data_IF_892581282576
#
_entry.id   IF_892581282576
#
_cell.length_a   1.000
_cell.length_b   1.000
_cell.length_c   1.000
_cell.angle_alpha   90.00
_cell.angle_beta   90.00
_cell.angle_gamma   90.00
#
_symmetry.space_group_name_H-M   'P 1'
#
loop_
_entity.id
_entity.type
_entity.pdbx_description
1 polymer ?
#
# COMPACT_ATOMS: atom_id res chain seq x y z
N UNK A 1 -27.65 6.42 -10.88
CA UNK A 1 -26.38 5.86 -9.49
C UNK A 1 -24.90 6.26 -10.01
N UNK A 2 -24.76 5.72 -11.62
CA UNK A 2 -23.25 6.26 -12.15
C UNK A 2 -23.58 7.90 -11.72
N UNK A 3 -23.74 8.78 -12.30
CA UNK A 3 -23.52 10.14 -12.51
C UNK A 3 -23.11 10.65 -10.81
N UNK A 4 -23.76 10.01 -9.88
CA UNK A 4 -23.54 10.39 -8.46
C UNK A 4 -21.96 10.11 -8.28
N UNK A 5 -21.69 8.95 -8.30
CA UNK A 5 -20.68 8.16 -7.91
C UNK A 5 -19.45 8.70 -8.83
N UNK A 6 -19.58 9.19 -10.21
CA UNK A 6 -18.50 9.86 -10.60
C UNK A 6 -18.24 11.80 -9.93
N UNK A 7 -19.31 12.11 -9.57
CA UNK A 7 -19.78 13.74 -8.96
C UNK A 7 -19.09 13.45 -7.57
N UNK A 8 -19.12 11.99 -6.68
CA UNK A 8 -18.31 12.00 -5.33
C UNK A 8 -16.97 11.60 -5.71
N UNK A 9 -16.17 10.72 -7.31
CA UNK A 9 -15.24 10.57 -7.24
C UNK A 9 -14.38 12.04 -7.73
N UNK A 10 -14.86 13.18 -8.06
CA UNK A 10 -14.67 14.17 -8.49
C UNK A 10 -14.42 15.09 -7.07
N UNK A 11 -15.60 15.04 -6.07
CA UNK A 11 -15.09 15.53 -4.93
C UNK A 11 -13.66 14.88 -4.40
N UNK A 12 -13.67 13.49 -4.01
CA UNK A 12 -12.40 13.26 -3.43
C UNK A 12 -11.30 13.75 -4.04
N UNK A 13 -11.35 13.48 -5.77
CA UNK A 13 -9.88 13.90 -6.52
C UNK A 13 -9.69 15.88 -6.25
N UNK A 14 -10.52 16.20 -5.41
CA UNK A 14 -10.66 17.95 -5.98
C UNK A 14 -9.90 18.30 -4.33
N UNK A 15 -10.53 17.63 -3.48
CA UNK A 15 -10.17 17.19 -1.89
C UNK A 15 -9.12 16.70 -2.07
N UNK A 16 -8.42 15.71 -2.82
CA UNK A 16 -6.98 15.34 -2.71
C UNK A 16 -6.19 15.98 -2.07
N UNK A 17 -5.21 15.68 -1.02
CA UNK A 17 -3.77 16.65 -0.99
C UNK A 17 -3.18 15.74 -0.98
N UNK A 18 -3.38 14.78 -2.03
CA UNK A 18 -2.50 13.90 -3.25
C UNK A 18 -3.32 12.78 -3.78
N UNK A 19 -2.78 12.47 -5.06
CA UNK A 19 -3.29 11.65 -5.52
C UNK A 19 -1.76 10.39 -5.98
N UNK A 20 -2.15 9.14 -5.20
CA UNK A 20 -1.10 8.27 -5.70
C UNK A 20 -2.16 7.17 -6.72
N UNK A 21 -1.36 7.25 -8.35
CA UNK A 21 -1.82 6.63 -9.16
C UNK A 21 -1.06 5.24 -9.20
N UNK A 22 -1.80 4.05 -9.30
CA UNK A 22 -1.17 2.79 -9.48
C UNK A 22 -1.77 2.31 -10.66
N UNK A 23 -0.99 1.42 -11.58
CA UNK A 23 -1.29 1.04 -12.90
C UNK A 23 -0.59 -0.24 -13.18
N UNK A 24 -1.22 -0.79 -13.81
CA UNK A 24 -0.38 -2.42 -14.55
C UNK A 24 -1.29 -2.68 -15.63
N UNK A 25 -1.25 -3.87 -16.07
CA UNK A 25 -1.28 -4.44 -17.48
C UNK A 25 -2.54 -3.86 -18.57
N UNK A 26 -3.82 -3.43 -17.71
CA UNK A 26 -5.12 -3.05 -18.29
C UNK A 26 -4.82 -1.54 -19.03
N UNK A 27 -3.70 -0.64 -17.88
CA UNK A 27 -3.54 0.46 -18.51
C UNK A 27 -2.43 0.53 -19.72
N UNK A 28 -1.55 -0.71 -19.83
CA UNK A 28 -0.80 -0.43 -21.08
C UNK A 28 -1.41 -1.09 -22.23
N UNK A 29 -2.65 -2.15 -21.88
CA UNK A 29 -3.50 -2.26 -23.00
C UNK A 29 -4.25 -1.03 -23.65
N UNK A 30 -4.12 0.18 -22.94
CA UNK A 30 -4.76 0.93 -23.22
C UNK A 30 -4.33 1.98 -23.70
N UNK A 31 -2.85 1.99 -23.88
CA UNK A 31 -1.47 2.68 -24.36
C UNK A 31 -1.37 1.91 -25.61
N UNK A 32 -2.22 0.45 -25.95
CA UNK A 32 -1.84 -0.19 -27.39
C UNK A 32 -0.79 -1.32 -26.95
N UNK A 33 -0.28 -1.48 -25.88
CA UNK A 33 0.89 -2.81 -25.53
C UNK A 33 -0.03 -3.74 -25.00
N UNK A 34 -0.25 -4.88 -25.20
CA UNK A 34 -0.71 -6.10 -24.77
C UNK A 34 0.36 -7.25 -24.89
N UNK A 35 0.48 -7.45 -24.00
CA UNK A 35 1.39 -8.53 -23.82
C UNK A 35 1.11 -10.04 -23.76
N UNK A 36 -0.02 -10.30 -23.48
CA UNK A 36 -0.27 -11.65 -23.49
C UNK A 36 -1.19 -12.18 -24.60
N UNK A 37 -1.47 -11.49 -25.99
CA UNK A 37 -2.04 -11.51 -26.93
C UNK A 37 -1.80 -11.09 -28.79
N UNK A 38 -1.95 -12.25 -29.39
CA UNK A 38 -1.30 -11.89 -30.72
C UNK A 38 -2.40 -10.90 -31.25
N UNK A 39 -1.42 -10.01 -31.20
CA UNK A 39 -2.79 -8.68 -32.17
C UNK A 39 -1.93 -7.72 -33.33
N UNK A 40 -2.11 -7.06 -34.26
CA UNK A 40 -1.99 -6.29 -35.03
C UNK A 40 -0.83 -5.36 -34.78
N UNK A 41 -0.54 -4.96 -33.83
CA UNK A 41 0.71 -4.14 -33.51
C UNK A 41 2.11 -5.23 -33.34
N UNK A 42 1.85 -6.03 -32.02
CA UNK A 42 2.70 -7.16 -31.58
C UNK A 42 3.04 -7.98 -33.15
N UNK A 43 2.46 -7.94 -34.08
CA UNK A 43 2.54 -8.45 -35.23
C UNK A 43 3.51 -7.85 -36.03
N UNK A 44 3.15 -6.55 -36.45
CA UNK A 44 4.26 -5.35 -36.49
C UNK A 44 5.48 -5.14 -36.01
N UNK A 45 5.72 -5.51 -34.92
CA UNK A 45 6.67 -4.93 -33.70
C UNK A 45 7.66 -6.50 -33.91
N UNK A 46 7.43 -7.01 -33.70
CA UNK A 46 7.80 -8.85 -34.52
C UNK A 46 8.26 -9.04 -35.20
N UNK A 47 7.84 -8.73 -36.37
CA UNK A 47 7.65 -9.18 -37.84
C UNK A 47 8.15 -10.33 -38.40
N UNK A 48 8.84 -10.68 -39.04
CA UNK A 48 9.30 -12.25 -39.07
C UNK A 48 9.94 -12.95 -38.11
N UNK A 49 10.59 -12.81 -36.96
CA UNK A 49 11.02 -13.41 -36.00
C UNK A 49 9.51 -14.09 -34.79
N UNK A 50 8.39 -13.64 -35.33
CA UNK A 50 7.04 -14.25 -34.88
C UNK A 50 7.13 -15.80 -35.49
N UNK A 51 7.25 -15.57 -36.79
CA UNK A 51 7.30 -17.15 -37.28
C UNK A 51 8.49 -17.79 -37.19
N UNK A 52 9.47 -17.24 -37.07
CA UNK A 52 10.74 -17.88 -36.90
C UNK A 52 10.67 -19.00 -35.76
N UNK A 53 10.49 -17.93 -34.75
CA UNK A 53 10.19 -18.26 -33.07
C UNK A 53 9.14 -18.95 -32.55
N UNK A 54 7.84 -18.73 -33.36
CA UNK A 54 7.07 -19.03 -33.02
C UNK A 54 6.38 -18.91 -32.04
N UNK A 55 6.25 -17.31 -31.92
CA UNK A 55 6.30 -16.50 -30.70
C UNK A 55 4.65 -16.55 -30.56
N UNK A 56 3.54 -16.52 -29.32
CA UNK A 56 2.15 -16.83 -29.75
C UNK A 56 2.01 -14.93 -28.75
N UNK A 57 2.90 -14.24 -27.97
CA UNK A 57 2.43 -13.06 -27.79
C UNK A 57 3.91 -12.53 -26.84
N UNK A 58 4.02 -11.54 -26.77
CA UNK A 58 5.20 -10.43 -26.61
C UNK A 58 5.54 -11.09 -24.60
N UNK A 59 5.03 -11.05 -24.24
CA UNK A 59 5.31 -12.31 -23.22
C UNK A 59 6.04 -12.82 -23.30
N UNK A 60 6.08 -14.08 -24.22
CA UNK A 60 6.96 -14.89 -24.50
C UNK A 60 8.12 -14.60 -25.42
N UNK A 61 8.08 -13.87 -26.13
CA UNK A 61 9.18 -13.00 -26.28
C UNK A 61 10.29 -12.87 -25.47
N UNK A 62 9.93 -11.99 -24.92
CA UNK A 62 10.79 -11.78 -23.97
C UNK A 62 11.13 -12.70 -22.72
N UNK A 63 10.65 -13.66 -23.17
CA UNK A 63 11.07 -14.83 -21.91
C UNK A 63 11.79 -15.91 -22.73
N UNK A 64 12.02 -15.85 -24.56
CA UNK A 64 12.58 -16.80 -25.17
C UNK A 64 13.72 -17.19 -24.98
N UNK A 65 13.89 -18.40 -24.90
CA UNK A 65 15.82 -18.47 -24.75
C UNK A 65 16.27 -18.59 -26.27
N UNK A 66 16.74 -17.61 -26.85
CA UNK A 66 17.29 -17.22 -27.94
C UNK A 66 18.62 -18.03 -28.30
N UNK A 67 18.88 -18.15 -29.45
CA UNK A 67 20.37 -19.43 -29.50
C UNK A 67 21.46 -18.62 -29.32
N UNK A 68 21.68 -17.03 -29.66
CA UNK A 68 22.48 -16.07 -29.27
C UNK A 68 22.07 -14.84 -28.99
N UNK A 69 22.73 -13.95 -28.24
CA UNK A 69 22.87 -12.66 -27.79
C UNK A 69 22.10 -11.86 -29.11
N UNK A 70 22.78 -11.83 -30.82
CA UNK A 70 22.73 -11.33 -31.62
C UNK A 70 20.57 -11.77 -32.09
N UNK A 71 20.69 -13.14 -31.83
CA UNK A 71 19.37 -13.48 -32.67
C UNK A 71 17.93 -12.74 -31.48
N UNK A 72 18.08 -12.67 -29.78
CA UNK A 72 17.98 -12.29 -28.92
C UNK A 72 17.42 -10.03 -29.25
N UNK A 73 18.72 -9.61 -29.58
CA UNK A 73 18.23 -8.19 -30.02
C UNK A 73 18.01 -8.04 -31.21
N UNK A 74 18.01 -8.88 -32.40
CA UNK A 74 17.31 -8.63 -33.60
C UNK A 74 15.70 -8.88 -33.19
N UNK A 75 15.66 -9.23 -32.22
CA UNK A 75 14.14 -9.84 -32.28
C UNK A 75 13.42 -8.61 -31.13
N UNK A 76 14.20 -8.40 -30.08
CA UNK A 76 13.42 -7.06 -29.12
C UNK A 76 13.52 -6.32 -29.51
N UNK A 77 14.67 -5.50 -30.16
CA UNK A 77 15.22 -4.40 -29.94
C UNK A 77 13.90 -3.78 -30.86
N UNK A 78 13.31 -3.87 -32.12
CA UNK A 78 12.37 -3.32 -33.03
C UNK A 78 11.10 -3.32 -31.87
N UNK A 79 11.16 -4.41 -31.33
CA UNK A 79 10.00 -4.72 -30.12
C UNK A 79 10.03 -3.06 -29.46
N UNK A 80 10.93 -2.49 -28.69
CA UNK A 80 11.16 -1.82 -27.80
C UNK A 80 11.21 -0.17 -28.72
N UNK A 81 11.59 -0.50 -29.70
CA UNK A 81 11.82 0.62 -30.84
C UNK A 81 10.28 1.19 -31.70
N UNK A 82 9.05 0.14 -31.30
CA UNK A 82 8.34 0.56 -31.69
C UNK A 82 7.38 0.67 -31.12
N UNK A 83 7.20 0.37 -29.37
CA UNK A 83 6.71 0.85 -28.80
C UNK A 83 7.15 2.37 -28.05
N UNK A 84 8.28 2.47 -27.74
CA UNK A 84 8.97 3.61 -26.90
C UNK A 84 10.06 4.28 -27.41
N UNK A 85 10.58 4.04 -29.07
CA UNK A 85 11.19 4.63 -29.77
C UNK A 85 10.85 6.25 -29.96
N UNK A 86 9.54 6.47 -30.50
CA UNK A 86 8.98 7.63 -30.41
C UNK A 86 7.44 7.89 -29.86
N UNK A 87 7.64 7.66 -28.60
CA UNK A 87 6.09 7.28 -27.91
C UNK A 87 5.58 9.42 -28.06
N UNK A 88 4.58 8.80 -28.38
CA UNK A 88 3.87 10.50 -28.40
C UNK A 88 2.42 9.91 -27.29
N UNK A 89 2.42 10.70 -26.31
CA UNK A 89 0.92 10.74 -25.38
C UNK A 89 0.04 10.09 -25.85
N UNK A 90 -0.59 8.81 -25.51
CA UNK A 90 -2.02 8.48 -25.89
C UNK A 90 -3.29 9.52 -25.39
N UNK A 91 -4.28 8.96 -25.90
CA UNK A 91 -5.58 9.41 -25.19
C UNK A 91 -5.68 9.40 -23.80
N UNK A 92 -5.42 8.22 -23.12
CA UNK A 92 -5.72 7.63 -21.73
C UNK A 92 -4.65 8.33 -20.72
N UNK A 93 -3.24 8.72 -21.69
CA UNK A 93 -1.92 9.69 -20.91
C UNK A 93 -2.70 11.13 -20.83
N UNK A 94 -3.01 11.69 -21.71
CA UNK A 94 -3.65 12.85 -21.89
C UNK A 94 -4.47 13.14 -21.07
N UNK A 95 -5.95 12.16 -20.76
CA UNK A 95 -6.42 12.57 -19.65
C UNK A 95 -5.70 12.01 -18.40
N UNK A 96 -4.74 11.12 -18.14
CA UNK A 96 -4.35 11.34 -16.77
C UNK A 96 -3.46 12.45 -16.71
N UNK A 97 -3.05 12.91 -17.25
CA UNK A 97 -2.08 14.25 -17.11
C UNK A 97 -3.19 15.58 -16.61
N UNK A 98 -4.00 15.70 -17.51
CA UNK A 98 -5.36 16.71 -17.05
C UNK A 98 -5.68 16.47 -15.85
N UNK A 99 -5.84 15.03 -15.47
CA UNK A 99 -6.13 15.00 -13.74
C UNK A 99 -5.45 14.92 -12.99
N UNK A 100 -4.64 15.06 -13.03
CA UNK A 100 -2.95 15.07 -12.45
C UNK A 100 -2.45 16.90 -12.38
N UNK A 101 -2.92 17.70 -12.76
CA UNK A 101 -3.11 18.81 -13.10
C UNK A 101 -3.14 19.18 -12.31
N UNK A 102 -1.77 20.07 -11.53
CA UNK A 102 -1.79 20.93 -10.65
C UNK A 102 -1.96 20.41 -8.79
N UNK A 103 -2.14 18.87 -8.85
CA UNK A 103 -1.85 18.27 -7.56
C UNK A 103 -0.66 17.42 -7.49
N UNK A 104 -0.22 17.52 -6.39
CA UNK A 104 0.66 16.68 -5.57
C UNK A 104 0.55 14.96 -6.38
N UNK A 105 0.96 14.26 -6.87
CA UNK A 105 1.17 13.27 -7.60
C UNK A 105 2.48 12.20 -7.37
N UNK A 106 2.11 10.81 -6.92
CA UNK A 106 2.94 9.82 -7.60
C UNK A 106 2.70 8.27 -8.40
N UNK A 107 2.82 8.19 -9.64
CA UNK A 107 2.84 6.60 -9.81
C UNK A 107 3.52 6.02 -9.04
N UNK A 108 3.21 4.49 -9.56
CA UNK A 108 4.07 3.42 -8.95
C UNK A 108 2.83 2.90 -9.81
N UNK A 109 4.16 1.58 -10.98
CA UNK A 109 3.50 0.66 -11.72
C UNK A 109 4.14 -0.51 -12.04
N UNK A 110 4.27 -1.94 -12.21
CA UNK A 110 4.55 -2.98 -12.78
C UNK A 110 4.91 -2.97 -14.30
N UNK A 111 4.04 -1.77 -14.75
CA UNK A 111 4.34 -1.74 -16.23
C UNK A 111 5.75 -1.21 -16.99
N UNK A 112 6.58 -1.62 -18.01
CA UNK A 112 7.87 -1.78 -17.99
C UNK A 112 8.26 -0.96 -19.90
N UNK A 113 7.25 -0.36 -20.12
CA UNK A 113 6.87 0.05 -21.09
C UNK A 113 7.91 1.77 -20.85
N UNK A 114 8.05 2.18 -20.06
CA UNK A 114 8.47 3.37 -19.60
C UNK A 114 7.36 5.07 -20.02
N UNK A 115 6.25 4.44 -20.72
CA UNK A 115 5.29 5.78 -21.13
C UNK A 115 5.15 6.65 -20.07
N UNK A 116 4.82 5.95 -18.65
CA UNK A 116 5.02 7.09 -17.97
C UNK A 116 5.79 8.64 -18.11
N UNK A 117 6.90 8.29 -17.94
CA UNK A 117 8.28 8.88 -18.17
C UNK A 117 8.52 9.87 -19.51
N UNK A 118 8.35 8.82 -20.38
CA UNK A 118 8.30 9.22 -21.65
C UNK A 118 7.36 10.98 -21.75
N UNK A 119 6.14 10.41 -21.13
CA UNK A 119 5.24 11.40 -21.39
C UNK A 119 5.67 12.43 -20.32
N UNK A 120 6.64 12.50 -19.46
CA UNK A 120 7.06 13.57 -18.78
C UNK A 120 6.72 13.89 -17.21
N UNK A 121 5.88 12.53 -16.79
CA UNK A 121 6.36 12.04 -15.06
C UNK A 121 7.75 12.33 -14.54
N UNK A 122 7.52 12.84 -13.76
CA UNK A 122 9.00 12.86 -13.02
C UNK A 122 9.06 11.70 -11.52
N UNK A 123 7.62 11.72 -11.06
CA UNK A 123 7.49 10.88 -9.78
C UNK A 123 6.84 9.43 -10.09
N UNK A 124 7.93 8.33 -11.08
CA UNK A 124 7.47 6.96 -11.34
C UNK A 124 7.99 6.16 -10.62
N UNK A 125 7.49 5.04 -9.92
CA UNK A 125 8.51 3.83 -9.56
C UNK A 125 7.49 2.67 -10.53
N UNK A 126 8.55 2.42 -11.42
CA UNK A 126 8.19 1.28 -12.19
C UNK A 126 9.06 0.15 -11.70
N UNK A 127 8.20 -0.94 -10.57
CA UNK A 127 8.31 -1.90 -9.55
C UNK A 127 9.44 -2.92 -10.37
N UNK A 128 9.06 -3.09 -11.49
CA UNK A 128 9.51 -4.58 -12.44
C UNK A 128 10.63 -4.08 -13.49
N UNK A 129 11.10 -2.38 -13.29
CA UNK A 129 11.79 -2.09 -13.78
C UNK A 129 11.32 -1.49 -15.27
N UNK A 130 12.26 -1.33 -16.70
CA UNK A 130 11.58 -0.86 -17.90
C UNK A 130 12.33 -1.42 -18.92
N UNK A 131 12.31 -1.31 -20.01
CA UNK A 131 13.37 -1.84 -21.04
C UNK A 131 14.06 -0.98 -21.81
N UNK A 132 13.67 0.65 -21.16
CA UNK A 132 14.71 1.55 -21.90
C UNK A 132 15.75 2.00 -21.51
N UNK A 133 15.58 1.12 -19.88
CA UNK A 133 16.96 0.85 -18.99
C UNK A 133 18.08 -0.27 -19.14
N UNK A 134 19.18 -0.24 -19.15
CA UNK A 134 19.76 -1.46 -19.48
C UNK A 134 20.33 -1.81 -17.56
N UNK A 135 20.79 -2.91 -17.58
CA UNK A 135 21.96 -3.20 -16.61
C UNK A 135 23.23 -4.35 -17.15
N UNK A 136 23.84 -4.03 -16.69
CA UNK A 136 24.89 -4.92 -16.87
C UNK A 136 25.49 -5.77 -15.68
N UNK A 137 26.23 -6.98 -15.48
CA UNK A 137 27.13 -7.56 -14.55
C UNK A 137 27.33 -6.82 -13.37
N UNK A 138 27.69 -6.08 -13.66
CA UNK A 138 28.45 -5.42 -12.59
C UNK A 138 27.47 -4.19 -11.83
N UNK A 139 26.25 -4.43 -12.47
CA UNK A 139 25.06 -3.58 -11.57
C UNK A 139 25.20 -1.99 -11.82
N UNK A 140 25.49 -1.75 -13.11
CA UNK A 140 25.75 -0.29 -13.84
C UNK A 140 24.65 -0.09 -14.23
N UNK A 141 23.30 0.66 -14.72
CA UNK A 141 22.16 0.95 -15.20
C UNK A 141 22.18 1.77 -16.23
N UNK A 142 22.19 1.55 -17.21
CA UNK A 142 22.19 2.74 -18.46
C UNK A 142 21.09 2.92 -19.39
N UNK A 143 20.78 4.16 -19.18
CA UNK A 143 20.21 4.05 -20.87
C UNK A 143 20.72 3.94 -21.93
N UNK A 144 19.81 2.87 -22.71
CA UNK A 144 20.52 2.26 -24.11
C UNK A 144 19.51 2.57 -25.67
N UNK A 145 18.21 3.55 -24.93
CA UNK A 145 17.72 3.51 -26.12
C UNK A 145 18.12 4.00 -27.84
N UNK A 146 19.73 5.28 -27.35
CA UNK A 146 20.30 4.89 -28.60
C UNK A 146 20.39 3.54 -29.35
N UNK A 147 20.89 2.60 -28.28
CA UNK A 147 21.28 1.55 -29.44
C UNK A 147 20.62 0.90 -29.39
N UNK A 148 19.21 0.59 -28.88
CA UNK A 148 18.14 0.17 -29.79
C UNK A 148 17.60 0.31 -30.55
N UNK A 149 17.55 1.74 -30.95
CA UNK A 149 17.24 2.22 -32.09
C UNK A 149 18.42 2.25 -33.23
N UNK A 150 19.70 2.26 -33.11
CA UNK A 150 20.54 1.58 -34.01
C UNK A 150 20.67 0.44 -34.86
N UNK A 151 19.92 -0.75 -33.23
CA UNK A 151 19.93 -2.19 -33.17
C UNK A 151 18.70 -2.35 -34.37
N UNK A 152 17.71 -1.41 -34.04
CA UNK A 152 15.92 -1.80 -34.95
C UNK A 152 16.56 -0.56 -36.58
N UNK A 153 17.49 -0.35 -36.66
CA UNK A 153 18.40 0.14 -37.85
C UNK A 153 18.72 -0.74 -38.49
N UNK A 154 19.71 -1.17 -38.16
CA UNK A 154 20.71 -2.56 -38.45
C UNK A 154 20.18 -3.82 -39.06
N UNK A 155 18.72 -3.89 -38.01
CA UNK A 155 18.18 -5.28 -38.14
C UNK A 155 17.04 -4.91 -39.81
N UNK A 156 16.58 -3.55 -39.61
CA UNK A 156 16.08 -3.49 -41.23
C UNK A 156 17.09 -3.42 -42.20
N UNK A 157 18.21 -2.97 -42.02
CA UNK A 157 18.96 -3.22 -43.52
C UNK A 157 19.82 -4.46 -43.61
N UNK A 158 19.53 -5.15 -42.42
CA UNK A 158 20.30 -6.60 -42.96
C UNK A 158 21.58 -6.51 -42.57
N UNK A 159 22.34 -5.40 -41.94
CA UNK A 159 23.32 -5.20 -41.52
C UNK A 159 24.16 -5.37 -39.93
N UNK A 160 23.25 -5.97 -38.82
CA UNK A 160 23.59 -6.18 -37.45
C UNK A 160 24.52 -7.72 -37.65
N UNK A 161 25.41 -7.09 -36.35
CA UNK A 161 26.23 -7.85 -36.54
C UNK A 161 26.40 -8.15 -34.59
N UNK A 162 27.91 -9.48 -34.63
CA UNK A 162 27.85 -8.93 -33.02
C UNK A 162 28.67 -8.13 -32.00
N UNK A 163 29.27 -7.14 -32.86
CA UNK A 163 29.67 -5.67 -32.96
C UNK A 163 28.69 -4.56 -32.33
N UNK A 164 27.34 -5.05 -32.60
CA UNK A 164 26.37 -3.92 -31.96
C UNK A 164 25.37 -4.41 -30.99
N UNK A 165 25.91 -5.39 -30.52
CA UNK A 165 25.43 -6.27 -29.06
C UNK A 165 25.65 -4.51 -28.02
N UNK A 166 24.60 -4.52 -27.16
CA UNK A 166 24.82 -2.80 -26.23
C UNK A 166 26.06 -3.55 -25.25
N UNK A 167 26.30 -2.60 -25.25
CA UNK A 167 27.51 -2.68 -23.76
C UNK A 167 27.52 -1.54 -22.91
N UNK A 168 27.69 -1.76 -21.79
CA UNK A 168 27.71 -0.69 -21.00
C UNK A 168 28.97 0.66 -21.09
N UNK A 169 28.64 2.06 -21.24
CA UNK A 169 29.72 3.04 -21.03
C UNK A 169 30.34 3.01 -20.27
N UNK A 170 30.33 2.77 -18.75
CA UNK A 170 31.31 2.49 -18.17
C UNK A 170 32.04 1.23 -17.65
N UNK A 171 32.20 -0.08 -17.93
CA UNK A 171 32.73 -1.18 -18.06
C UNK A 171 33.03 -2.02 -19.14
N UNK A 172 32.63 -1.73 -20.24
CA UNK A 172 32.70 -2.20 -21.51
C UNK A 172 31.60 -3.87 -21.29
N UNK A 173 31.08 -4.23 -20.21
CA UNK A 173 30.49 -5.24 -20.41
C UNK A 173 28.84 -5.52 -21.18
N UNK A 174 28.05 -6.69 -21.42
CA UNK A 174 27.35 -6.68 -22.24
C UNK A 174 25.65 -6.04 -20.84
N UNK A 175 25.33 -5.33 -21.95
CA UNK A 175 24.01 -5.13 -20.96
C UNK A 175 23.01 -5.75 -21.87
N UNK A 176 22.05 -5.66 -20.63
CA UNK A 176 20.43 -6.38 -21.01
C UNK A 176 19.66 -5.65 -20.44
N UNK A 177 18.02 -5.88 -20.65
CA UNK A 177 17.05 -4.96 -19.92
C UNK A 177 16.81 -5.39 -18.77
N UNK A 178 16.82 -3.49 -17.91
CA UNK A 178 16.31 -3.70 -16.72
C UNK A 178 14.87 -3.97 -16.06
N UNK A 179 15.01 -5.80 -16.30
CA UNK A 179 13.53 -6.36 -16.30
C UNK A 179 13.98 -7.41 -15.32
N UNK A 180 12.74 -7.85 -14.51
CA UNK A 180 12.67 -9.11 -13.64
C UNK A 180 13.34 -9.91 -14.02
N UNK A 181 14.72 -10.80 -13.46
CA UNK A 181 15.42 -10.92 -13.88
C UNK A 181 16.81 -11.50 -12.97
N UNK A 182 17.90 -12.52 -12.82
CA UNK A 182 18.49 -12.68 -11.38
C UNK A 182 19.23 -11.66 -11.16
N UNK A 183 19.43 -10.60 -12.27
CA UNK A 183 20.49 -9.12 -12.38
C UNK A 183 19.58 -8.08 -12.39
N UNK A 184 18.13 -8.23 -11.76
CA UNK A 184 17.32 -7.41 -11.69
C UNK A 184 17.56 -6.53 -10.31
N UNK A 185 17.73 -5.06 -10.43
CA UNK A 185 17.82 -4.70 -9.30
C UNK A 185 16.53 -2.94 -9.67
N UNK A 186 15.33 -2.81 -8.97
CA UNK A 186 14.82 -1.53 -8.71
C UNK A 186 16.06 -0.57 -8.47
N UNK A 187 15.27 1.10 -8.77
CA UNK A 187 15.88 2.10 -8.83
C UNK A 187 15.56 2.06 -7.18
N UNK A 188 16.63 2.05 -6.39
CA UNK A 188 16.14 2.58 -4.91
C UNK A 188 16.21 4.02 -4.59
N UNK A 189 16.35 5.13 -5.65
CA UNK A 189 16.04 6.46 -5.03
C UNK A 189 14.65 6.92 -5.69
N UNK A 190 14.10 6.05 -6.47
CA UNK A 190 12.56 6.14 -7.37
C UNK A 190 11.68 5.34 -5.77
N UNK A 191 12.56 4.10 -5.17
CA UNK A 191 11.61 3.75 -3.87
C UNK A 191 11.82 4.97 -3.08
N UNK A 192 12.88 5.59 -2.47
CA UNK A 192 12.97 6.23 -1.14
C UNK A 192 11.76 7.39 -1.78
N UNK A 193 12.25 8.03 -2.46
CA UNK A 193 11.16 9.19 -3.27
C UNK A 193 9.36 8.70 -2.93
N UNK A 194 9.52 7.43 -3.06
CA UNK A 194 7.68 6.49 -2.99
C UNK A 194 7.47 6.64 -1.57
N UNK A 195 8.56 5.97 -1.03
CA UNK A 195 8.53 5.80 0.60
C UNK A 195 8.24 7.47 1.38
N UNK A 196 9.03 8.29 1.09
CA UNK A 196 8.87 9.97 1.33
C UNK A 196 7.73 10.39 1.13
N UNK A 197 7.18 9.93 -0.38
CA UNK A 197 5.65 10.53 -0.50
C UNK A 197 4.61 9.64 0.59
N UNK A 198 4.50 8.47 0.54
CA UNK A 198 3.55 7.80 1.41
C UNK A 198 3.72 7.81 2.88
N UNK A 199 5.02 8.39 3.25
CA UNK A 199 4.93 8.99 4.82
C UNK A 199 4.61 10.37 4.79
N UNK A 200 4.69 11.49 3.65
CA UNK A 200 4.44 12.46 3.59
C UNK A 200 3.37 12.91 3.40
N UNK A 201 2.18 11.95 3.46
CA UNK A 201 0.86 11.84 3.14
C UNK A 201 0.11 10.70 4.01
N UNK A 202 0.84 10.42 5.16
CA UNK A 202 0.39 9.71 6.25
C UNK A 202 -0.43 10.47 6.88
N UNK A 203 -1.79 10.04 7.32
CA UNK A 203 -3.25 11.03 7.90
C UNK A 203 -3.65 12.24 7.09
N UNK A 204 -3.72 12.40 5.58
CA UNK A 204 -3.67 13.28 5.05
C UNK A 204 -5.26 12.48 4.21
N UNK A 205 -6.19 13.42 3.48
CA UNK A 205 -6.66 13.23 2.28
C UNK A 205 -6.03 12.39 0.94
N UNK A 206 -4.98 11.51 0.99
CA UNK A 206 -4.92 10.78 -0.04
C UNK A 206 -6.10 9.95 -1.22
N UNK A 207 -6.02 10.03 -2.27
CA UNK A 207 -6.54 8.97 -3.16
C UNK A 207 -5.78 8.43 -3.63
N UNK A 208 -6.05 6.84 -4.09
CA UNK A 208 -5.03 5.94 -4.36
C UNK A 208 -6.33 5.72 -6.01
N UNK A 209 -5.58 6.38 -7.00
CA UNK A 209 -6.19 5.84 -8.00
C UNK A 209 -6.13 4.94 -8.84
N UNK A 210 -6.42 3.49 -8.88
CA UNK A 210 -6.09 2.46 -9.74
C UNK A 210 -6.74 1.97 -11.26
N UNK A 211 -5.47 2.16 -11.89
CA UNK A 211 -5.74 2.24 -13.45
C UNK A 211 -5.22 0.76 -14.17
N UNK A 212 -6.54 0.01 -14.22
CA UNK A 212 -6.46 -1.25 -15.73
C UNK A 212 -5.67 -2.29 -14.30
N UNK A 213 -5.64 -2.44 -13.27
CA UNK A 213 -5.32 -3.73 -12.64
C UNK A 213 -6.12 -4.59 -12.27
N UNK A 214 -6.09 -6.45 -12.79
CA UNK A 214 -6.89 -7.12 -12.64
C UNK A 214 -6.77 -8.01 -11.07
N UNK A 215 -7.87 -8.44 -10.49
CA UNK A 215 -8.22 -9.09 -9.45
C UNK A 215 -7.12 -10.01 -8.98
N UNK A 216 -6.29 -10.55 -9.78
CA UNK A 216 -5.72 -11.63 -9.53
C UNK A 216 -4.06 -11.20 -9.55
N UNK A 217 -3.94 -9.58 -9.82
CA UNK A 217 -2.84 -9.34 -9.93
C UNK A 217 -2.31 -8.53 -8.49
N UNK A 218 -2.04 -8.86 -7.81
CA UNK A 218 -2.10 -8.61 -5.84
C UNK A 218 -0.71 -8.26 -5.96
N UNK A 219 0.44 -7.58 -6.69
CA UNK A 219 1.76 -7.38 -7.04
C UNK A 219 1.60 -5.65 -6.04
N UNK A 220 0.85 -4.74 -6.94
CA UNK A 220 0.31 -4.25 -6.55
C UNK A 220 -1.17 -3.45 -6.19
N UNK A 221 -1.98 -3.71 -6.45
CA UNK A 221 -3.62 -4.03 -5.95
C UNK A 221 -3.59 -4.37 -4.45
N UNK A 222 -2.99 -5.41 -3.88
CA UNK A 222 -3.15 -5.71 -2.63
C UNK A 222 -2.32 -4.27 -1.77
N UNK A 223 -1.34 -4.31 -1.96
CA UNK A 223 -0.53 -3.36 -1.10
C UNK A 223 -0.88 -1.93 -0.93
N UNK A 224 -1.71 -1.63 -2.45
CA UNK A 224 -2.85 -0.14 -2.11
C UNK A 224 -3.79 -0.15 -1.51
N UNK A 225 -4.94 -1.30 -1.47
CA UNK A 225 -5.28 -1.26 -0.73
C UNK A 225 -5.38 -1.60 0.83
N UNK A 226 -4.33 -1.96 1.16
CA UNK A 226 -3.86 -2.39 2.55
C UNK A 226 -3.80 -1.04 2.62
N UNK A 227 -2.72 -0.20 2.43
CA UNK A 227 -2.77 1.52 2.36
C UNK A 227 -3.76 2.45 2.89
N UNK A 228 -5.09 1.78 1.81
CA UNK A 228 -6.43 3.05 2.07
C UNK A 228 -7.13 1.67 3.60
N UNK A 229 -7.10 0.84 3.45
CA UNK A 229 -7.28 0.32 4.90
C UNK A 229 -7.02 0.54 6.09
N UNK A 230 -5.30 0.79 6.07
CA UNK A 230 -4.89 1.66 7.28
C UNK A 230 -5.65 2.65 7.85
N UNK A 231 -5.89 3.63 7.35
CA UNK A 231 -6.01 5.35 7.44
C UNK A 231 -7.37 5.07 6.95
N UNK A 232 -8.63 5.88 7.63
CA UNK A 232 -9.91 6.37 7.27
C UNK A 232 -9.97 7.41 6.59
N UNK A 233 -9.22 8.48 6.15
CA UNK A 233 -9.29 9.24 5.39
C UNK A 233 -8.73 9.33 4.14
N UNK A 234 -8.12 8.01 3.60
CA UNK A 234 -7.49 7.65 2.32
C UNK A 234 -9.16 7.06 1.59
N UNK A 235 -9.05 7.66 0.47
CA UNK A 235 -10.17 7.27 -1.07
C UNK A 235 -9.47 6.34 -1.79
N UNK A 236 -10.14 5.85 -2.44
CA UNK A 236 -10.06 4.63 -3.38
C UNK A 236 -10.93 4.40 -4.51
N UNK A 237 -10.33 4.69 -5.58
CA UNK A 237 -10.98 4.96 -7.29
C UNK A 237 -9.94 3.87 -8.02
N UNK A 238 -11.25 2.56 -8.60
CA UNK A 238 -10.20 1.43 -9.15
C UNK A 238 -11.26 1.67 -10.25
N UNK A 239 -10.55 1.92 -11.38
CA UNK A 239 -10.65 1.78 -12.98
C UNK A 239 -10.53 0.53 -13.68
N UNK A 240 -11.50 -0.15 -13.91
CA UNK A 240 -10.82 -1.52 -14.97
C UNK A 240 -11.99 -2.33 -15.65
N UNK A 241 -12.08 -2.57 -16.89
CA UNK A 241 -13.49 -3.08 -17.96
C UNK A 241 -12.92 -4.86 -17.68
N UNK A 242 -14.24 -5.17 -16.50
CA UNK A 242 -14.75 -5.94 -16.56
C UNK A 242 -14.01 -7.07 -14.97
N UNK A 243 -13.18 -6.51 -14.94
CA UNK A 243 -12.18 -7.12 -13.19
C UNK A 243 -12.37 -6.07 -11.94
N UNK A 244 -13.16 -5.04 -12.17
CA UNK A 244 -13.01 -4.20 -10.80
C UNK A 244 -13.41 -5.26 -9.72
N UNK A 245 -12.29 -4.86 -8.64
CA UNK A 245 -12.41 -5.65 -7.46
C UNK A 245 -12.25 -4.68 -6.17
N UNK A 246 -12.55 -4.77 -5.45
CA UNK A 246 -12.77 -4.17 -4.15
C UNK A 246 -12.32 -4.38 -2.82
N UNK A 247 -11.59 -4.99 -1.64
CA UNK A 247 -11.80 -5.81 -0.70
C UNK A 247 -12.61 -5.30 0.57
N UNK A 248 -13.58 -6.23 0.70
CA UNK A 248 -14.48 -5.76 1.39
C UNK A 248 -14.56 -4.86 2.60
N UNK A 249 -13.53 -4.39 3.06
CA UNK A 249 -13.05 -3.66 4.10
C UNK A 249 -12.70 -2.45 3.98
N UNK A 250 -12.43 -2.18 3.03
CA UNK A 250 -12.58 -0.60 2.17
C UNK A 250 -13.46 0.17 1.39
N UNK A 251 -14.77 -1.01 1.23
CA UNK A 251 -16.08 -0.59 0.42
C UNK A 251 -16.41 0.36 0.49
N UNK A 252 -16.43 1.62 1.94
CA UNK A 252 -17.04 2.41 2.11
C UNK A 252 -16.01 3.84 1.74
N UNK A 253 -15.36 3.20 1.56
CA UNK A 253 -13.58 4.20 1.02
C UNK A 253 -13.78 4.44 -0.37
N UNK A 254 -14.85 3.24 -1.09
CA UNK A 254 -14.30 2.79 -2.26
C UNK A 254 -14.96 3.55 -3.48
N UNK A 255 -14.83 3.92 -4.59
CA UNK A 255 -15.36 3.65 -5.91
C UNK A 255 -15.08 2.74 -6.56
N UNK A 256 -15.59 1.96 -7.69
CA UNK A 256 -15.32 1.26 -8.62
C UNK A 256 -15.98 1.71 -10.18
N UNK A 257 -15.24 2.01 -11.11
CA UNK A 257 -15.89 2.20 -12.49
C UNK A 257 -15.69 0.85 -13.68
N UNK A 258 -16.46 0.40 -13.42
CA UNK A 258 -16.14 -0.42 -14.24
C UNK A 258 -16.61 0.04 -16.28
N UNK A 259 -15.45 -0.37 -16.32
CA UNK A 259 -15.56 0.31 -18.01
C UNK A 259 -13.88 0.45 -18.56
N UNK A 260 -14.09 1.27 -20.17
CA UNK A 260 -12.82 1.59 -20.47
C UNK A 260 -12.42 2.86 -19.88
N UNK A 261 -11.03 2.49 -19.61
CA UNK A 261 -9.89 3.51 -19.59
C UNK A 261 -10.22 5.19 -19.68
N UNK A 262 -10.51 4.95 -20.62
CA UNK A 262 -10.11 6.28 -21.70
C UNK A 262 -12.00 6.83 -21.29
N UNK A 263 -12.75 6.11 -21.32
CA UNK A 263 -14.23 6.76 -20.78
C UNK A 263 -14.01 6.78 -19.23
N UNK A 264 -13.63 6.30 -18.38
CA UNK A 264 -13.96 6.19 -16.81
C UNK A 264 -12.74 7.87 -16.77
N UNK A 265 -12.11 8.29 -17.19
CA UNK A 265 -11.20 8.93 -16.73
C UNK A 265 -11.97 10.38 -17.77
N UNK A 266 -12.26 9.90 -18.60
CA UNK A 266 -13.09 11.38 -18.92
C UNK A 266 -14.70 11.78 -18.39
N UNK A 267 -15.13 10.90 -17.26
CA UNK A 267 -15.90 10.68 -16.71
C UNK A 267 -15.67 11.67 -15.51
N UNK A 268 -14.44 10.83 -15.47
CA UNK A 268 -13.80 12.03 -14.04
C UNK A 268 -13.40 13.09 -14.02
N UNK A 269 -13.13 13.83 -15.27
CA UNK A 269 -12.78 15.01 -16.00
C UNK A 269 -13.84 15.45 -16.31
N UNK A 270 -15.21 15.38 -16.56
CA UNK A 270 -16.20 16.29 -17.40
C UNK A 270 -17.81 15.90 -15.97
N UNK A 271 -17.27 15.19 -15.01
CA UNK A 271 -18.63 14.93 -14.81
C UNK A 271 -19.73 13.86 -15.16
N UNK A 272 -19.51 14.06 -16.72
CA UNK A 272 -20.70 13.04 -17.50
C UNK A 272 -20.33 11.89 -17.62
N UNK A 273 -21.49 11.05 -17.43
CA UNK A 273 -21.48 9.43 -17.88
C UNK A 273 -21.11 9.10 -19.43
N UNK A 274 -20.41 8.67 -19.69
CA UNK A 274 -19.77 8.22 -20.85
C UNK A 274 -20.28 6.77 -21.26
N UNK A 275 -20.20 5.66 -20.17
CA UNK A 275 -20.35 4.84 -20.55
C UNK A 275 -19.72 3.31 -19.03
N UNK A 276 -19.48 3.46 -18.36
CA UNK A 276 -18.81 3.47 -17.14
C UNK A 276 -19.88 2.61 -16.63
N UNK A 277 -19.94 1.82 -15.51
CA UNK A 277 -20.83 1.08 -14.43
C UNK A 277 -20.18 1.00 -13.39
N UNK A 278 -20.42 2.48 -12.66
CA UNK A 278 -19.85 2.60 -11.33
C UNK A 278 -20.56 2.53 -10.39
N UNK A 279 -19.75 2.36 -9.38
CA UNK A 279 -20.28 1.18 -7.72
C UNK A 279 -19.95 2.35 -7.54
N UNK A 280 -20.63 2.88 -6.32
CA UNK A 280 -20.53 4.05 -5.53
C UNK A 280 -20.23 3.24 -4.13
N UNK A 281 -19.93 3.74 -3.04
CA UNK A 281 -19.38 3.36 -1.70
C UNK A 281 -20.48 2.52 -1.08
N UNK A 282 -20.39 1.75 -0.03
CA UNK A 282 -21.19 0.82 0.05
C UNK A 282 -21.47 1.35 1.27
N UNK A 283 -22.22 2.49 1.61
CA UNK A 283 -22.69 3.25 3.01
C UNK A 283 -23.76 1.82 3.42
N UNK A 284 -23.49 1.28 4.39
CA UNK A 284 -24.98 0.35 4.68
C UNK A 284 -24.99 1.50 6.07
N UNK A 285 -26.14 1.67 6.04
CA UNK A 285 -26.68 2.41 7.27
C UNK A 285 -26.67 0.79 8.05
N UNK A 286 -25.87 0.29 8.65
CA UNK A 286 -26.24 -1.04 9.41
C UNK A 286 -26.97 -1.82 9.58
N UNK A 287 -27.24 -2.70 8.62
CA UNK A 287 -28.07 -3.67 8.89
C UNK A 287 -28.42 -3.98 10.61
N UNK A 288 -27.63 -4.43 10.73
CA UNK A 288 -26.99 -4.17 12.30
C UNK A 288 -27.46 -3.45 12.99
N UNK A 289 -27.41 -2.09 12.76
CA UNK A 289 -27.96 -0.89 13.65
C UNK A 289 -29.77 -1.20 13.40
N UNK A 290 -30.01 -1.63 12.84
CA UNK A 290 -31.65 -1.95 12.56
C UNK A 290 -31.94 -3.40 13.69
N UNK A 291 -31.12 -4.16 13.65
CA UNK A 291 -31.65 -5.26 14.51
C UNK A 291 -31.03 -5.03 15.45
N UNK A 292 -29.82 -4.52 16.08
CA UNK A 292 -29.40 -4.08 17.20
C UNK A 292 -30.77 -3.30 18.22
N UNK A 293 -31.04 -2.13 17.43
CA UNK A 293 -32.01 -1.20 18.02
C UNK A 293 -33.58 -1.83 18.36
N UNK A 294 -33.56 -3.06 17.54
CA UNK A 294 -34.73 -4.01 18.21
C UNK A 294 -34.82 -4.55 19.01
N UNK A 295 -33.45 -5.33 19.44
CA UNK A 295 -32.99 -6.09 20.68
C UNK A 295 -32.40 -4.89 22.28
N UNK A 296 -32.08 -4.04 21.38
CA UNK A 296 -31.20 -3.32 22.72
C UNK A 296 -31.75 -1.96 22.35
N UNK A 297 -32.86 -1.34 23.11
CA UNK A 297 -33.28 -0.09 22.62
C UNK A 297 -32.51 1.68 23.53
N UNK A 298 -30.79 1.11 24.04
CA UNK A 298 -30.06 1.51 24.41
C UNK A 298 -28.84 1.03 24.38
N UNK A 299 -27.72 0.89 24.01
CA UNK A 299 -26.41 -0.02 24.15
C UNK A 299 -25.45 1.50 24.19
N UNK A 300 -23.83 1.24 24.91
CA UNK A 300 -22.46 1.35 24.70
C UNK A 300 -22.43 0.79 23.22
N UNK A 301 -21.57 1.65 22.88
CA UNK A 301 -20.75 0.85 21.56
C UNK A 301 -19.29 0.96 21.86
N UNK A 302 -18.54 -0.40 22.21
CA UNK A 302 -17.33 -0.31 22.17
C UNK A 302 -16.36 -0.87 20.84
N UNK A 303 -16.47 0.14 20.23
CA UNK A 303 -15.38 -0.17 19.03
C UNK A 303 -15.13 -1.47 19.11
N UNK A 304 -15.33 -2.73 18.44
CA UNK A 304 -14.71 -3.92 18.31
C UNK A 304 -13.16 -3.75 17.95
N UNK A 305 -12.66 -4.91 18.72
CA UNK A 305 -11.15 -5.11 19.08
C UNK A 305 -10.07 -4.58 17.82
N UNK A 306 -8.97 -4.09 17.68
CA UNK A 306 -8.00 -3.60 16.49
C UNK A 306 -7.30 -5.17 16.82
N UNK A 307 -7.37 -5.60 15.69
CA UNK A 307 -5.99 -6.94 15.57
C UNK A 307 -4.96 -6.25 14.96
N UNK A 308 -4.91 -4.71 14.48
CA UNK A 308 -3.62 -4.45 14.33
C UNK A 308 -3.26 -2.77 15.32
N UNK A 309 -2.01 -3.49 15.73
CA UNK A 309 -1.15 -2.48 17.09
C UNK A 309 -0.01 -2.72 17.17
N UNK A 310 1.39 -2.20 17.21
CA UNK A 310 2.64 -2.26 17.38
C UNK A 310 2.64 -2.42 19.42
N UNK A 311 3.43 -4.19 19.50
CA UNK A 311 3.31 -5.10 20.60
C UNK A 311 4.56 -3.65 21.10
N UNK A 312 4.91 -3.27 22.00
CA UNK A 312 5.33 -2.53 23.10
C UNK A 312 5.67 -3.38 24.51
N UNK A 313 7.10 -3.58 24.72
CA UNK A 313 7.45 -4.16 25.66
C UNK A 313 8.03 -3.26 26.94
N UNK A 314 7.11 -3.02 28.37
CA UNK A 314 7.26 -2.16 29.50
C UNK A 314 7.81 -3.20 30.28
N UNK A 315 8.99 -2.65 30.65
CA UNK A 315 9.40 -3.21 32.08
C UNK A 315 9.57 -2.42 32.82
N UNK A 316 8.73 -3.28 34.13
CA UNK A 316 8.09 -2.84 35.66
C UNK A 316 8.81 -3.02 36.78
N UNK A 317 9.61 -2.43 37.57
CA UNK A 317 10.54 -2.96 39.08
C UNK A 317 10.04 -2.08 40.31
N UNK A 318 10.42 -2.30 41.23
CA UNK A 318 10.27 -0.67 42.75
C UNK A 318 10.07 0.27 42.60
N UNK A 319 10.91 1.04 41.27
CA UNK A 319 11.28 2.10 41.29
C UNK A 319 10.67 2.95 40.24
N UNK A 320 10.06 1.99 39.73
CA UNK A 320 9.84 2.87 37.79
C UNK A 320 8.37 1.67 37.58
N UNK A 321 7.37 2.33 38.86
CA UNK A 321 5.98 1.67 38.38
C UNK A 321 5.40 2.11 37.11
N UNK A 322 4.24 1.73 36.30
CA UNK A 322 3.40 2.19 35.48
C UNK A 322 2.46 3.04 36.48
N UNK A 323 1.91 4.59 36.53
CA UNK A 323 1.32 5.06 37.25
C UNK A 323 0.10 4.75 36.71
N UNK A 324 -1.09 5.81 37.53
CA UNK A 324 -2.51 5.10 37.15
C UNK A 324 -2.64 6.45 35.76
N UNK A 325 -2.87 5.55 34.76
CA UNK A 325 -3.59 6.57 33.58
C UNK A 325 -4.76 6.33 32.87
N UNK A 326 -5.69 6.66 32.26
CA UNK A 326 -6.82 6.35 31.33
C UNK A 326 -6.36 5.80 30.28
N UNK A 327 -6.72 4.70 30.06
CA UNK A 327 -6.94 3.85 28.98
C UNK A 327 -8.24 4.35 27.80
N UNK A 328 -7.53 4.91 27.10
CA UNK A 328 -8.15 5.62 25.72
C UNK A 328 -9.05 5.30 24.90
N UNK A 329 -8.82 3.66 24.91
CA UNK A 329 -9.16 2.56 23.79
C UNK A 329 -8.77 1.13 24.45
N UNK A 330 -9.26 0.33 23.80
CA UNK A 330 -9.41 -1.42 24.07
C UNK A 330 -8.06 -1.68 24.42
N UNK A 331 -7.40 -2.31 25.21
CA UNK A 331 -5.61 -2.23 25.17
C UNK A 331 -5.51 -4.21 25.79
N UNK A 332 -4.72 -4.46 25.33
CA UNK A 332 -4.89 -6.21 24.95
C UNK A 332 -2.94 -6.00 26.25
N UNK A 333 -3.07 -6.49 27.35
CA UNK A 333 -1.49 -6.80 27.91
C UNK A 333 -1.28 -8.38 27.62
N UNK A 334 -0.51 -8.49 27.95
CA UNK A 334 0.10 -10.24 27.70
C UNK A 334 1.81 -10.42 28.36
N UNK A 335 1.85 -10.72 29.58
CA UNK A 335 2.84 -11.12 30.45
C UNK A 335 3.67 -11.75 29.29
N UNK A 336 5.22 -11.32 29.22
CA UNK A 336 6.58 -11.44 28.69
C UNK A 336 7.79 -12.40 29.24
N UNK A 337 8.08 -11.86 30.34
CA UNK A 337 8.96 -12.36 31.23
C UNK A 337 8.77 -11.95 33.02
N UNK A 338 10.04 -12.63 33.45
CA UNK A 338 10.27 -12.06 34.92
C UNK A 338 8.92 -12.07 35.98
N UNK A 339 8.93 -11.19 37.16
CA UNK A 339 7.54 -11.54 38.03
C UNK A 339 6.60 -10.92 37.46
N UNK A 340 5.42 -11.37 38.20
CA UNK A 340 4.10 -11.47 38.29
C UNK A 340 3.51 -10.17 37.96
N UNK A 341 3.09 -9.31 37.17
CA UNK A 341 2.76 -8.20 37.22
C UNK A 341 1.48 -7.73 38.05
N UNK A 342 1.47 -6.87 38.60
CA UNK A 342 -0.25 -6.21 39.17
C UNK A 342 -1.21 -5.12 38.59
N UNK A 343 -1.92 -5.64 37.79
CA UNK A 343 -2.48 -4.55 37.35
C UNK A 343 -3.80 -4.29 38.06
N UNK A 344 -3.73 -2.99 38.53
CA UNK A 344 -4.49 -2.17 39.32
C UNK A 344 -5.85 -1.64 38.16
N UNK A 345 -6.79 -2.15 37.80
CA UNK A 345 -7.81 -1.48 37.39
C UNK A 345 -9.08 -0.87 38.03
N UNK A 346 -9.34 0.35 37.66
CA UNK A 346 -10.76 1.05 38.31
C UNK A 346 -11.45 1.17 36.75
N UNK A 347 -12.41 0.29 37.41
CA UNK A 347 -13.19 0.57 35.54
C UNK A 347 -14.33 1.87 35.52
N UNK A 348 -14.84 1.98 34.60
CA UNK A 348 -15.71 3.28 33.97
C UNK A 348 -17.30 3.81 34.78
N UNK A 349 -17.22 2.51 35.33
CA UNK A 349 -18.22 2.51 36.81
C UNK A 349 -17.22 2.53 38.14
N UNK A 350 -16.50 2.85 38.57
CA UNK A 350 -16.08 3.18 39.83
C UNK A 350 -15.31 1.46 40.66
N UNK A 351 -15.36 0.88 39.26
CA UNK A 351 -15.62 -0.91 40.04
C UNK A 351 -13.96 -0.96 40.29
N UNK A 352 -13.26 -1.42 41.50
CA UNK A 352 -11.63 -1.34 41.32
C UNK A 352 -11.59 -3.56 40.76
N UNK A 353 -10.60 -3.59 40.10
CA UNK A 353 -10.17 -4.79 40.11
C UNK A 353 -8.84 -4.82 40.27
N UNK A 354 -8.18 -6.17 41.02
CA UNK A 354 -6.80 -6.41 40.86
C UNK A 354 -6.29 -7.83 40.12
N UNK A 355 -5.69 -7.48 38.73
CA UNK A 355 -5.71 -8.77 38.39
C UNK A 355 -4.10 -9.16 38.14
N UNK A 356 -4.11 -10.77 38.28
CA UNK A 356 -2.26 -10.70 38.42
C UNK A 356 -1.61 -11.44 36.95
N UNK A 357 -1.07 -10.96 36.65
CA UNK A 357 -0.85 -11.27 34.79
C UNK A 357 0.76 -12.12 35.14
N UNK A 358 0.46 -12.74 34.72
CA UNK A 358 1.80 -13.93 34.67
C UNK A 358 1.71 -15.26 34.42
N UNK A 359 2.78 -16.27 34.94
CA UNK A 359 2.64 -17.89 34.53
C UNK A 359 2.44 -18.97 35.74
N UNK A 360 2.30 -17.83 37.07
CA UNK A 360 1.80 -18.79 38.04
C UNK A 360 0.40 -19.30 38.36
N UNK A 361 -0.18 -20.29 38.02
CA UNK A 361 -1.45 -20.93 37.72
C UNK A 361 -2.01 -20.94 39.04
N UNK A 362 -0.98 -21.38 40.30
CA UNK A 362 -1.68 -22.00 42.03
C UNK A 362 -2.23 -20.13 42.34
N UNK A 363 -1.42 -19.06 41.96
CA UNK A 363 -1.76 -17.79 42.47
C UNK A 363 -2.92 -17.28 41.40
N UNK A 364 -3.35 -17.67 40.28
CA UNK A 364 -4.75 -17.32 39.44
C UNK A 364 -4.01 -16.63 38.54
N UNK A 365 -2.95 -16.69 38.10
CA UNK A 365 -2.52 -15.48 37.23
C UNK A 365 -2.94 -15.71 35.71
N UNK A 366 -2.98 -15.22 35.24
CA UNK A 366 -3.93 -14.77 34.12
C UNK A 366 -2.53 -14.46 32.80
N UNK A 367 -2.15 -15.24 31.70
CA UNK A 367 -1.09 -15.22 31.05
C UNK A 367 -1.77 -13.64 30.12
N UNK A 368 -2.86 -12.87 29.74
CA UNK A 368 -2.58 -11.50 29.34
C UNK A 368 -4.23 -11.02 29.84
N UNK A 369 -4.79 -10.19 29.82
CA UNK A 369 -5.56 -9.29 30.12
C UNK A 369 -6.17 -8.26 29.01
N UNK A 370 -7.53 -8.36 28.59
CA UNK A 370 -7.83 -7.10 27.84
C UNK A 370 -8.54 -5.75 29.25
N UNK A 371 -7.95 -4.95 28.85
CA UNK A 371 -8.20 -3.31 29.89
C UNK A 371 -9.47 -2.97 28.85
N UNK A 372 -11.05 -2.38 29.36
CA UNK A 372 -11.21 -2.03 28.12
C UNK A 372 -11.24 -0.41 28.51
N UNK A 373 -11.41 0.24 27.63
CA UNK A 373 -11.34 1.78 26.93
C UNK A 373 -12.04 2.32 28.15
N UNK A 374 -11.99 3.52 28.87
CA UNK A 374 -12.36 4.22 29.96
C UNK A 374 -11.90 3.48 31.16
N UNK A 375 -11.48 2.49 31.34
CA UNK A 375 -10.57 2.37 32.67
C UNK A 375 -9.29 2.95 32.86
N UNK A 376 -9.07 3.38 34.08
CA UNK A 376 -7.73 3.53 34.71
C UNK A 376 -6.80 2.69 35.34
N UNK A 377 -5.72 2.83 34.76
CA UNK A 377 -4.70 1.22 35.19
C UNK A 377 -3.36 2.11 35.36
N UNK A 378 -2.64 0.88 36.57
CA UNK A 378 -1.76 0.99 36.71
C UNK A 378 -1.12 -0.23 36.91
N UNK A 379 -0.08 0.15 37.06
CA UNK A 379 1.20 -1.67 37.12
C UNK A 379 2.06 -1.67 37.74
N UNK A 380 2.44 -2.58 38.85
CA UNK A 380 2.89 -2.80 39.93
C UNK A 380 4.18 -4.07 39.53
N UNK A 381 5.24 -4.26 40.12
CA UNK A 381 5.85 -5.85 40.04
C UNK A 381 5.12 -6.29 41.40
N UNK A 382 4.51 -7.65 41.42
CA UNK A 382 4.60 -8.44 42.69
C UNK A 382 5.38 -8.59 43.78
N UNK A 383 5.22 -7.89 44.76
CA UNK A 383 6.88 -7.48 45.54
C UNK A 383 7.01 -8.66 45.74
N UNK A 384 6.56 -10.07 45.60
CA UNK A 384 6.77 -11.52 46.14
C UNK A 384 7.91 -12.24 45.26
N UNK A 385 8.03 -11.14 43.83
CA UNK A 385 8.60 -11.93 43.28
C UNK A 385 9.86 -12.07 43.34
N UNK A 386 11.20 -13.25 42.78
CA UNK A 386 12.27 -13.25 42.69
C UNK A 386 13.06 -12.32 41.74
N UNK A 387 12.78 -12.15 40.85
CA UNK A 387 13.47 -11.71 39.96
C UNK A 387 13.79 -10.15 39.63
N UNK A 388 13.07 -9.55 40.57
CA UNK A 388 13.53 -7.98 41.05
C UNK A 388 12.53 -7.49 39.79
N UNK A 389 12.09 -7.23 38.71
CA UNK A 389 11.40 -7.16 37.21
C UNK A 389 10.14 -7.80 36.69
N UNK A 390 9.47 -7.35 36.28
CA UNK A 390 8.38 -8.09 35.50
C UNK A 390 8.64 -7.23 34.47
N UNK A 391 8.06 -7.38 33.17
CA UNK A 391 8.11 -7.23 31.99
C UNK A 391 6.50 -7.82 30.67
N UNK A 392 5.95 -6.77 30.67
CA UNK A 392 4.44 -6.94 29.96
C UNK A 392 4.49 -6.67 28.50
N UNK A 393 3.97 -6.94 27.43
CA UNK A 393 3.92 -6.48 25.99
C UNK A 393 2.04 -5.97 26.44
N UNK A 394 2.56 -4.62 25.79
CA UNK A 394 1.08 -4.11 25.46
C UNK A 394 0.99 -3.40 24.06
N UNK A 395 -0.26 -3.31 23.86
CA UNK A 395 -0.78 -3.06 22.45
C UNK A 395 -1.17 -1.83 22.18
N UNK A 396 0.00 -1.30 20.70
CA UNK A 396 -0.53 0.07 20.94
C UNK A 396 -1.13 0.47 19.29
N UNK A 397 -2.08 1.89 19.55
CA UNK A 397 -2.77 2.27 18.07
C UNK A 397 -1.14 2.36 17.05
N UNK A 398 -1.37 2.22 15.69
CA UNK A 398 -0.25 3.10 14.58
C UNK A 398 -0.30 4.70 14.57
N UNK A 399 -1.56 4.79 15.43
CA UNK A 399 -1.99 6.27 14.72
C UNK A 399 -1.78 6.89 16.10
N UNK A 400 -1.40 6.69 17.47
CA UNK A 400 -1.46 7.11 18.88
C UNK A 400 -0.42 8.14 18.77
N UNK A 401 -0.33 9.25 19.12
CA UNK A 401 0.54 10.49 19.56
C UNK A 401 1.17 10.31 20.39
N UNK A 402 0.97 9.26 21.11
CA UNK A 402 1.94 8.89 22.34
C UNK A 402 1.44 9.36 23.52
N UNK A 403 0.28 10.05 23.74
CA UNK A 403 0.07 11.13 24.85
C UNK A 403 -0.70 10.01 25.73
N UNK A 404 -0.67 10.06 26.71
CA UNK A 404 -0.97 9.25 27.68
C UNK A 404 -1.93 9.81 28.91
N UNK A 405 -3.32 9.97 28.88
CA UNK A 405 -3.93 10.86 29.79
C UNK A 405 -3.46 10.21 31.25
N UNK A 406 -3.12 10.85 32.27
CA UNK A 406 -2.99 10.63 33.83
C UNK A 406 -3.65 11.53 34.43
N UNK A 407 -4.24 11.26 35.63
CA UNK A 407 -5.00 11.86 36.16
C UNK A 407 -3.82 12.33 37.64
N UNK A 408 -3.82 13.30 37.97
CA UNK A 408 -3.08 13.88 39.36
C UNK A 408 -4.37 13.01 40.94
N UNK A 409 -3.29 12.66 41.83
CA UNK A 409 -3.55 11.96 42.65
C UNK A 409 -5.02 13.07 43.50
N UNK A 410 -4.93 14.13 43.50
CA UNK A 410 -6.16 14.64 44.28
C UNK A 410 -7.26 14.51 43.10
N UNK A 411 -7.25 14.34 41.90
CA UNK A 411 -8.23 13.73 40.93
C UNK A 411 -8.77 12.47 41.24
N UNK A 412 -7.93 11.72 41.43
CA UNK A 412 -8.23 10.11 41.73
C UNK A 412 -8.89 9.82 43.27
N UNK A 413 -8.50 10.67 44.08
CA UNK A 413 -8.39 10.58 45.31
C UNK A 413 -10.12 11.09 45.63
N UNK A 414 -10.53 12.72 44.46
CA UNK A 414 -11.75 13.43 44.71
C UNK A 414 -12.73 12.34 44.09
N UNK A 415 -12.20 11.32 43.07
CA UNK A 415 -13.22 10.51 42.28
C UNK A 415 -13.61 9.13 42.55
N UNK A 416 -12.41 8.77 43.39
CA UNK A 416 -12.65 7.30 43.89
C UNK A 416 -12.04 7.30 45.24
N UNK A 417 -12.40 7.90 46.45
CA UNK A 417 -11.54 8.18 48.01
C UNK A 417 -11.58 6.49 48.83
N UNK A 418 -12.16 5.71 48.55
CA UNK A 418 -12.14 4.68 48.43
C UNK A 418 -10.26 3.91 48.82
N UNK A 419 -10.07 4.45 47.37
CA UNK A 419 -8.55 4.18 46.72
C UNK A 419 -7.73 4.47 47.14
N UNK A 420 -7.74 5.55 48.66
CA UNK A 420 -6.55 6.82 48.69
C UNK A 420 -5.45 5.78 48.70
N UNK A 421 -5.11 5.11 49.69
CA UNK A 421 -3.77 3.71 50.15
C UNK A 421 -3.27 2.95 48.71
N UNK A 422 -3.64 3.51 47.39
CA UNK A 422 -3.23 2.52 46.39
C UNK A 422 -2.96 3.81 45.53
N UNK A 423 -3.50 5.11 45.81
CA UNK A 423 -2.81 6.26 44.95
C UNK A 423 -1.95 6.99 45.64
N UNK A 424 -1.59 6.84 46.81
CA UNK A 424 -0.15 7.33 47.67
C UNK A 424 0.99 6.60 46.74
N UNK A 425 0.80 5.30 46.28
CA UNK A 425 2.05 4.28 45.67
C UNK A 425 2.20 4.74 44.54
N UNK A 426 0.66 4.87 43.42
CA UNK A 426 0.70 5.12 42.22
C UNK A 426 -0.13 6.11 41.11
N UNK A 427 -0.22 6.90 41.91
CA UNK A 427 -0.27 8.28 41.33
C UNK A 427 0.50 9.03 40.79
N UNK A 428 0.62 9.81 40.05
CA UNK A 428 1.23 11.09 40.12
C UNK A 428 1.17 11.67 41.13
N UNK A 429 2.34 12.14 42.02
CA UNK A 429 2.06 13.22 42.80
C UNK A 429 2.37 14.19 42.56
#
# INVERSE_FOLDING_TARGET
MSEKGIHLAQQWLSEADAILVTASNGFAISEGLNLFTDNPQMRAALGTARETYRLPNLLTAFQYPYPSLLDKWATLAPVVQYYSGNYEDSEVMIQLKALLKEKPYFIWTSNTEHHFVQAGFERVLEVEGNWTEGRCENGHIVDFMNDIQNISDKVNSGTLTEADIPKCEHCGAVVDFNLPSPQFEVDQKKMTDFQTFIQQYKGKNLVVLELGIGAHNQLIKAPSMQLVESHRNHRYITINKGEVYIKASIKQQSIGMDGLLTHSLDELLTGESVGSRVSAPEINEPSEKKMIKKVYPSYTVTQGNQYSGIPRYVTIDSQNPSHFHLNQQGQSVMYTLGDTTLAHCITANGEYQLVRIGLNKSKGDLHGLYIELGTYVAFERDPEGEAGFSQISINTAFDSDGKIMMPTYDQLSQAFPEHQALFDRLAMK
#
